data_IF_811775157584
#
_entry.id   IF_811775157584
#
_cell.length_a   1.000
_cell.length_b   1.000
_cell.length_c   1.000
_cell.angle_alpha   90.00
_cell.angle_beta   90.00
_cell.angle_gamma   90.00
#
_symmetry.space_group_name_H-M   'P 1'
#
loop_
_entity.id
_entity.type
_entity.pdbx_description
1 polymer ?
#
# COMPACT_ATOMS: atom_id res chain seq x y z
N UNK A 1 8.95 2.17 8.48
CA UNK A 1 8.36 1.53 7.78
C UNK A 1 7.70 2.77 7.09
N UNK A 2 7.16 2.41 6.28
CA UNK A 2 6.15 3.62 5.23
C UNK A 2 5.53 2.91 4.47
N UNK A 3 3.86 3.14 5.31
CA UNK A 3 2.46 2.99 5.48
C UNK A 3 2.00 4.17 3.95
N UNK A 4 1.35 3.94 2.93
CA UNK A 4 1.02 4.65 1.98
C UNK A 4 -0.39 3.93 1.61
N UNK A 5 -1.66 5.07 1.41
CA UNK A 5 -2.39 5.23 0.85
C UNK A 5 -2.59 6.25 -0.12
N UNK A 6 -2.93 7.05 -1.02
CA UNK A 6 -3.40 7.73 -2.13
C UNK A 6 -4.45 8.40 -1.84
N UNK A 7 -4.72 9.47 -1.73
CA UNK A 7 -6.23 10.85 -1.04
C UNK A 7 -6.78 11.65 -2.61
N UNK A 8 -5.64 11.21 -3.82
CA UNK A 8 -6.66 11.75 -5.21
C UNK A 8 -7.28 10.36 -5.80
N UNK A 9 -8.61 11.10 -6.56
CA UNK A 9 -9.30 9.45 -7.07
C UNK A 9 -9.19 10.32 -8.61
N UNK A 10 -9.74 9.30 -9.27
CA UNK A 10 -10.31 9.88 -10.83
C UNK A 10 -11.55 11.05 -11.07
N UNK A 11 -11.30 11.50 -12.42
CA UNK A 11 -12.69 12.76 -12.50
C UNK A 11 -13.85 11.84 -12.98
N UNK A 12 -14.73 12.28 -11.84
CA UNK A 12 -15.79 12.53 -11.96
C UNK A 12 -16.36 11.12 -10.83
N UNK A 13 -15.30 10.72 -10.32
CA UNK A 13 -15.53 9.47 -9.11
C UNK A 13 -15.72 9.89 -7.59
N UNK A 14 -16.38 9.92 -6.95
CA UNK A 14 -16.43 10.18 -5.33
C UNK A 14 -14.76 9.61 -4.99
N UNK A 15 -14.41 9.01 -5.05
CA UNK A 15 -13.18 7.89 -4.57
C UNK A 15 -13.37 7.72 -2.92
N UNK A 16 -14.28 6.67 -2.68
CA UNK A 16 -14.76 6.21 -1.56
C UNK A 16 -13.81 4.47 -1.39
N UNK A 17 -13.84 3.92 -2.26
CA UNK A 17 -13.05 2.81 -2.56
C UNK A 17 -11.89 2.86 -2.73
N UNK A 18 -11.66 3.55 -4.06
CA UNK A 18 -10.15 3.88 -4.10
C UNK A 18 -9.97 5.29 -4.29
N UNK A 19 -9.37 6.02 -3.47
CA UNK A 19 -8.64 5.46 -2.03
C UNK A 19 -8.78 5.95 -0.98
N UNK A 20 -10.22 6.49 -0.60
CA UNK A 20 -10.61 7.18 0.72
C UNK A 20 -10.86 5.94 2.01
N UNK A 21 -10.97 5.00 1.41
CA UNK A 21 -11.13 3.92 2.75
C UNK A 21 -10.08 3.18 3.40
N UNK A 22 -8.99 3.27 2.56
CA UNK A 22 -7.60 2.72 3.13
C UNK A 22 -6.97 3.89 3.63
N UNK A 23 -7.10 5.44 3.37
CA UNK A 23 -6.51 6.58 4.19
C UNK A 23 -7.35 6.64 5.14
N UNK A 24 -8.42 6.13 5.44
CA UNK A 24 -8.94 6.15 6.55
C UNK A 24 -8.71 5.37 7.94
N UNK A 25 -8.18 4.11 7.07
CA UNK A 25 -7.66 3.45 7.98
C UNK A 25 -6.55 3.22 8.13
N UNK A 26 -5.76 3.89 7.56
CA UNK A 26 -4.08 4.28 8.04
C UNK A 26 -4.13 6.13 8.92
N UNK A 27 -5.06 6.66 8.91
CA UNK A 27 -5.37 7.28 9.93
C UNK A 27 -6.12 6.94 11.16
N UNK A 28 -6.46 6.24 11.04
CA UNK A 28 -7.19 5.55 12.37
C UNK A 28 -5.99 4.29 12.79
N UNK A 29 -5.37 4.01 12.26
CA UNK A 29 -3.57 3.65 12.54
C UNK A 29 -2.55 5.01 13.19
N UNK A 30 -2.15 6.09 12.62
CA UNK A 30 -1.76 6.98 13.12
C UNK A 30 -1.99 7.19 13.90
N UNK A 31 -3.70 7.41 14.67
CA UNK A 31 -3.70 7.76 15.82
C UNK A 31 -3.88 6.77 16.99
N UNK A 32 -3.88 5.50 16.74
CA UNK A 32 -4.38 4.39 17.74
C UNK A 32 -2.47 4.30 18.08
N UNK A 33 -1.72 4.07 17.14
CA UNK A 33 -0.06 4.19 17.09
C UNK A 33 0.17 5.41 17.87
N UNK A 34 0.11 6.43 17.57
CA UNK A 34 0.44 7.72 18.33
C UNK A 34 -0.64 8.16 20.04
N UNK A 35 -1.00 7.28 20.14
CA UNK A 35 -1.59 7.36 21.77
C UNK A 35 -1.16 6.12 22.55
N UNK A 36 0.23 5.16 22.08
CA UNK A 36 0.62 4.58 22.98
C UNK A 36 1.23 5.28 23.92
N UNK A 37 1.55 4.32 25.05
CA UNK A 37 2.09 4.67 26.32
C UNK A 37 3.48 4.43 26.52
N UNK A 38 4.00 3.38 25.46
CA UNK A 38 5.38 2.99 25.20
C UNK A 38 5.54 3.84 23.33
N UNK A 39 6.68 4.29 23.22
CA UNK A 39 7.68 4.59 22.27
C UNK A 39 7.63 3.49 21.19
N UNK A 40 7.98 3.87 19.91
CA UNK A 40 7.58 2.66 19.30
C UNK A 40 9.41 2.68 19.07
N UNK A 41 10.08 1.52 18.92
CA UNK A 41 10.90 1.05 18.52
C UNK A 41 11.99 1.37 17.16
N UNK A 42 10.74 1.62 16.24
CA UNK A 42 11.01 1.81 14.88
C UNK A 42 10.32 3.41 14.46
N UNK A 43 10.31 4.00 13.72
CA UNK A 43 9.68 5.08 13.11
C UNK A 43 8.68 4.24 12.21
N UNK A 44 7.54 4.76 11.97
CA UNK A 44 6.64 4.65 10.71
C UNK A 44 6.30 5.85 10.07
N UNK A 45 6.65 5.82 8.79
CA UNK A 45 6.18 7.31 8.12
C UNK A 45 4.74 6.60 7.38
N UNK A 46 3.61 7.43 7.51
CA UNK A 46 2.49 7.35 6.81
C UNK A 46 2.47 8.67 6.02
N UNK A 47 2.20 7.90 4.38
CA UNK A 47 2.59 8.82 3.09
C UNK A 47 1.12 8.80 2.78
N UNK A 48 0.41 10.30 2.76
CA UNK A 48 -1.22 10.25 2.21
C UNK A 48 -0.49 10.78 0.55
N UNK A 49 -0.45 10.68 -0.10
CA UNK A 49 0.37 11.01 -1.25
C UNK A 49 -1.07 11.32 -2.26
N UNK A 50 -0.73 11.85 -3.65
CA UNK A 50 -1.73 12.40 -4.46
C UNK A 50 -1.33 12.30 -5.97
N UNK A 51 -1.80 12.49 -7.05
CA UNK A 51 -1.78 12.44 -8.13
C UNK A 51 -1.11 10.94 -8.75
N UNK A 52 -1.74 9.46 -7.96
CA UNK A 52 -1.52 8.47 -8.16
C UNK A 52 -2.19 8.38 -9.73
N UNK A 53 -3.57 8.73 -9.78
CA UNK A 53 -4.52 8.40 -10.83
C UNK A 53 -4.03 9.23 -11.87
N UNK A 54 -2.99 10.66 -11.56
CA UNK A 54 -2.54 11.14 -12.55
C UNK A 54 -1.13 10.66 -13.21
N UNK A 55 -0.89 9.08 -13.28
CA UNK A 55 0.68 8.50 -13.27
C UNK A 55 1.81 8.40 -12.13
N UNK A 56 1.40 8.15 -11.03
CA UNK A 56 1.99 8.05 -10.11
C UNK A 56 3.24 8.97 -9.50
N UNK A 57 2.76 9.98 -9.67
CA UNK A 57 3.91 11.67 -9.63
C UNK A 57 4.22 11.91 -8.29
N UNK A 58 3.36 11.38 -7.07
CA UNK A 58 4.04 11.66 -6.40
C UNK A 58 4.71 10.64 -5.00
N UNK A 59 4.49 9.50 -5.52
CA UNK A 59 5.26 8.77 -5.23
C UNK A 59 6.44 8.47 -5.64
N UNK A 60 6.64 8.80 -7.14
CA UNK A 60 8.16 8.87 -7.88
C UNK A 60 8.55 10.10 -6.84
N UNK A 61 8.13 11.33 -7.01
CA UNK A 61 8.53 12.12 -6.15
C UNK A 61 9.48 11.86 -5.02
N UNK A 62 8.58 11.34 -4.32
CA UNK A 62 8.65 10.61 -2.52
C UNK A 62 9.99 9.55 -2.84
N UNK A 63 9.90 8.61 -3.31
CA UNK A 63 10.84 7.69 -3.80
C UNK A 63 12.49 8.12 -4.18
N UNK A 64 12.30 8.79 -5.36
CA UNK A 64 13.77 9.64 -5.65
C UNK A 64 14.06 10.59 -5.27
N UNK A 65 13.86 11.32 -4.38
CA UNK A 65 14.06 12.88 -4.48
C UNK A 65 13.58 12.98 -2.78
N UNK A 66 12.98 12.31 -2.00
CA UNK A 66 12.71 12.83 -0.93
C UNK A 66 13.82 12.18 0.59
N UNK A 67 14.27 12.69 1.74
CA UNK A 67 15.04 12.62 2.40
C UNK A 67 14.92 11.38 3.17
N UNK A 68 13.75 11.25 3.32
CA UNK A 68 13.11 9.75 3.97
C UNK A 68 13.08 8.90 3.43
N UNK A 69 13.32 8.53 1.93
CA UNK A 69 13.13 7.74 0.87
C UNK A 69 14.14 6.57 1.85
N UNK A 70 15.36 7.18 1.83
CA UNK A 70 16.95 6.21 2.51
C UNK A 70 16.59 5.69 3.62
N UNK A 71 15.50 6.15 4.75
CA UNK A 71 15.15 5.53 5.73
C UNK A 71 14.22 4.16 5.67
N UNK A 72 13.25 4.16 4.51
CA UNK A 72 12.58 2.88 4.53
C UNK A 72 13.40 1.81 4.01
N UNK A 73 12.65 0.91 4.72
CA UNK A 73 13.22 -0.97 5.33
C UNK A 73 12.20 -1.47 4.91
N UNK A 74 10.79 -1.06 5.35
CA UNK A 74 9.93 -1.96 4.47
C UNK A 74 8.94 -0.94 4.22
N UNK A 75 7.72 -1.47 3.07
CA UNK A 75 6.66 -0.65 2.38
C UNK A 75 5.73 -1.80 2.50
N UNK A 76 4.43 -0.82 3.37
CA UNK A 76 3.01 -1.54 2.85
C UNK A 76 2.11 -0.46 1.94
N UNK A 77 1.49 -0.76 0.92
CA UNK A 77 0.76 0.06 0.03
C UNK A 77 -0.58 -0.49 0.59
N UNK A 78 -1.63 0.28 0.98
CA UNK A 78 -3.10 -0.09 0.85
C UNK A 78 -3.48 0.53 -0.09
N UNK A 79 -4.41 -0.39 -1.22
CA UNK A 79 -5.14 0.14 -2.23
C UNK A 79 -6.77 -0.60 -2.55
N UNK A 80 -7.22 -0.04 -3.73
CA UNK A 80 -8.31 -0.46 -3.73
C UNK A 80 -8.72 -1.21 -5.08
N UNK A 81 -9.13 -2.16 -5.37
CA UNK A 81 -9.00 -3.32 -6.46
C UNK A 81 -10.86 -3.72 -6.86
N UNK A 82 -11.47 -3.08 -6.31
CA UNK A 82 -12.94 -3.33 -5.73
C UNK A 82 -13.59 -2.96 -4.79
N UNK A 83 -15.13 -3.19 -4.12
CA UNK A 83 -15.83 -2.51 -3.19
C UNK A 83 -16.45 -3.24 -2.19
N UNK A 84 -16.22 -4.99 -2.56
CA UNK A 84 -17.09 -5.66 -1.52
C UNK A 84 -16.46 -6.97 -1.38
N UNK A 85 -15.29 -6.70 -1.05
CA UNK A 85 -14.38 -7.89 -0.92
C UNK A 85 -13.85 -7.78 0.30
N UNK A 86 -13.15 -9.28 0.52
CA UNK A 86 -12.10 -9.22 1.74
C UNK A 86 -10.92 -8.73 1.29
N UNK A 87 -10.15 -8.06 2.32
CA UNK A 87 -8.59 -7.53 1.75
C UNK A 87 -8.11 -8.50 1.53
N UNK A 88 -7.02 -8.62 0.67
CA UNK A 88 -6.23 -9.65 0.29
C UNK A 88 -4.85 -8.69 -0.06
N UNK A 89 -3.67 -10.06 0.38
CA UNK A 89 -2.62 -9.61 -0.25
C UNK A 89 -2.41 -10.41 -1.04
N UNK A 90 -2.02 -9.64 -2.02
CA UNK A 90 -1.92 -10.08 -3.69
C UNK A 90 -0.73 -9.49 -4.38
N UNK A 91 0.37 -8.67 -3.70
CA UNK A 91 1.48 -8.57 -4.28
C UNK A 91 2.70 -8.06 -2.91
N UNK A 92 3.66 -9.29 -3.48
CA UNK A 92 4.72 -9.18 -2.66
C UNK A 92 6.07 -9.09 -3.43
N UNK A 93 6.98 -8.10 -3.29
CA UNK A 93 8.20 -7.86 -3.52
C UNK A 93 9.14 -9.16 -3.64
N UNK A 94 10.46 -9.42 -4.56
CA UNK A 94 10.50 -10.50 -4.59
C UNK A 94 11.76 -10.46 -3.23
N UNK A 95 12.11 -11.68 -2.32
CA UNK A 95 13.08 -11.70 -2.02
C UNK A 95 12.70 -11.60 -0.48
N UNK A 96 11.28 -11.80 -0.40
CA UNK A 96 10.86 -11.19 1.53
C UNK A 96 9.87 -11.78 2.01
N UNK A 97 10.77 -13.34 2.53
CA UNK A 97 9.60 -14.00 3.09
C UNK A 97 9.28 -13.55 4.63
N UNK A 98 10.08 -12.54 4.90
CA UNK A 98 9.86 -12.82 6.23
C UNK A 98 8.83 -11.37 6.45
N UNK A 99 8.44 -10.97 6.01
CA UNK A 99 6.93 -9.44 5.93
C UNK A 99 6.15 -10.44 5.74
N UNK A 100 5.96 -11.47 5.01
CA UNK A 100 4.57 -12.27 4.69
C UNK A 100 4.59 -13.19 5.99
N UNK A 101 5.44 -13.81 6.77
CA UNK A 101 5.61 -14.73 8.07
C UNK A 101 5.03 -13.33 8.60
N UNK A 102 5.27 -12.09 9.09
CA UNK A 102 4.91 -11.48 10.02
C UNK A 102 3.34 -10.86 10.02
N UNK A 103 3.07 -10.92 8.59
CA UNK A 103 1.36 -10.71 8.36
C UNK A 103 0.83 -11.74 8.93
N UNK A 104 1.18 -13.10 8.11
CA UNK A 104 0.51 -14.48 8.45
C UNK A 104 1.12 -14.39 10.26
N UNK A 105 1.70 -14.08 11.42
CA UNK A 105 1.62 -14.18 12.66
C UNK A 105 0.75 -13.29 13.55
N UNK A 106 0.44 -12.07 12.62
CA UNK A 106 -0.27 -10.95 13.23
C UNK A 106 -1.35 -10.65 12.94
N UNK A 107 -1.79 -11.49 11.56
CA UNK A 107 -3.66 -11.21 11.18
C UNK A 107 -4.22 -12.91 11.60
N UNK A 108 -5.59 -12.26 12.20
CA UNK A 108 -6.49 -13.99 13.10
C UNK A 108 -6.74 -14.86 11.76
N UNK A 109 -7.18 -13.94 10.60
CA UNK A 109 -7.59 -14.31 9.18
C UNK A 109 -6.80 -14.23 8.27
N UNK A 110 -5.37 -14.76 7.75
CA UNK A 110 -4.81 -13.92 6.70
C UNK A 110 -5.14 -14.66 5.52
N UNK A 111 -5.30 -13.89 4.38
CA UNK A 111 -5.67 -14.40 2.84
C UNK A 111 -5.18 -13.36 1.52
N UNK A 112 -4.24 -14.43 1.15
CA UNK A 112 -3.44 -13.81 0.33
C UNK A 112 -3.26 -15.13 -0.91
N UNK A 113 -3.40 -14.00 -2.13
CA UNK A 113 -3.39 -14.89 -3.75
C UNK A 113 -2.53 -14.18 -4.51
N UNK A 114 -1.88 -14.98 -5.16
CA UNK A 114 -0.91 -14.75 -5.99
C UNK A 114 -2.08 -14.27 -7.50
N UNK A 115 -3.21 -15.03 -7.46
CA UNK A 115 -3.87 -14.38 -8.93
C UNK A 115 -3.57 -12.83 -9.20
N UNK A 116 -3.96 -12.32 -7.96
CA UNK A 116 -4.27 -10.58 -8.29
C UNK A 116 -2.50 -10.53 -8.49
N UNK A 117 -1.20 -10.75 -8.27
CA UNK A 117 -0.42 -10.74 -8.73
C UNK A 117 -0.16 -10.75 -10.36
N UNK A 118 -0.83 -12.39 -10.90
CA UNK A 118 -0.58 -12.28 -12.00
C UNK A 118 -1.65 -11.59 -12.88
N UNK A 119 -2.67 -10.94 -12.26
CA UNK A 119 -3.33 -9.90 -13.59
C UNK A 119 -2.85 -8.78 -13.31
N UNK A 120 -2.36 -8.00 -12.50
CA UNK A 120 -1.66 -7.18 -12.85
C UNK A 120 -0.50 -6.94 -13.84
N UNK A 121 0.32 -8.06 -13.37
CA UNK A 121 1.61 -8.40 -14.12
C UNK A 121 1.43 -8.67 -15.62
N UNK A 122 0.31 -9.45 -15.73
CA UNK A 122 -0.27 -9.82 -17.50
C UNK A 122 -0.47 -8.56 -18.10
N UNK A 123 -0.64 -7.16 -17.23
CA UNK A 123 -1.25 -6.05 -18.10
C UNK A 123 -2.54 -6.19 -18.52
N UNK A 124 -3.51 -6.93 -18.40
CA UNK A 124 -4.75 -7.04 -18.74
C UNK A 124 -5.47 -6.25 -18.05
N UNK A 125 -5.09 -5.90 -17.12
CA UNK A 125 -5.49 -4.57 -15.86
C UNK A 125 -5.22 -3.25 -16.70
N UNK A 126 -5.40 -2.70 -17.17
CA UNK A 126 -4.75 -1.08 -17.04
C UNK A 126 -4.51 0.02 -16.06
N UNK A 127 -4.56 -0.33 -15.27
CA UNK A 127 -4.50 0.05 -13.23
C UNK A 127 -2.64 -0.29 -13.48
N UNK A 128 -2.22 0.35 -12.60
CA UNK A 128 -0.72 0.55 -11.68
C UNK A 128 -1.03 1.60 -10.73
N UNK A 129 -0.31 0.42 -9.66
CA UNK A 129 -0.13 1.41 -8.60
C UNK A 129 1.08 1.73 -7.85
N UNK A 130 1.23 2.80 -7.12
CA UNK A 130 2.38 3.30 -6.01
C UNK A 130 3.12 2.12 -6.29
N UNK A 131 2.38 0.97 -5.62
CA UNK A 131 3.30 -0.81 -5.39
C UNK A 131 4.68 -0.34 -6.99
N UNK A 132 4.61 0.05 -8.17
CA UNK A 132 5.30 -0.36 -9.17
C UNK A 132 6.36 0.76 -9.15
N UNK A 133 6.29 1.78 -8.42
CA UNK A 133 6.79 3.13 -8.41
C UNK A 133 8.28 2.57 -7.10
N UNK A 134 7.84 2.19 -5.80
CA UNK A 134 8.77 1.65 -5.07
C UNK A 134 9.31 -0.21 -5.09
N UNK A 135 8.61 -0.72 -5.95
CA UNK A 135 9.60 -2.20 -6.27
C UNK A 135 10.60 -1.60 -7.59
N UNK A 136 10.24 -0.48 -8.58
CA UNK A 136 10.99 -0.40 -9.67
C UNK A 136 12.07 0.56 -9.22
N UNK A 137 12.21 2.10 -8.19
CA UNK A 137 13.10 2.93 -7.79
C UNK A 137 13.27 2.86 -6.52
N UNK A 138 12.47 1.83 -5.82
CA UNK A 138 12.95 2.27 -4.26
C UNK A 138 13.62 1.19 -3.50
N UNK A 139 14.37 -0.22 -4.41
CA UNK A 139 15.12 -1.12 -3.65
C UNK A 139 14.76 -1.64 -2.43
N UNK A 140 13.32 -1.32 -1.70
CA UNK A 140 12.87 -1.80 -0.72
C UNK A 140 12.15 -2.80 -1.33
N UNK A 141 11.50 -4.10 0.19
CA UNK A 141 11.07 -5.15 0.56
C UNK A 141 9.54 -4.41 0.49
N UNK A 142 9.16 -4.73 -0.50
CA UNK A 142 7.62 -4.26 -0.75
C UNK A 142 6.35 -5.04 -0.57
N UNK A 143 5.18 -4.89 0.11
CA UNK A 143 4.19 -5.54 0.39
C UNK A 143 2.60 -4.94 -0.10
N UNK A 144 1.89 -4.78 -0.67
CA UNK A 144 0.69 -4.35 -1.33
C UNK A 144 -0.68 -5.14 -0.72
N UNK A 145 -1.33 -4.32 -0.36
CA UNK A 145 -3.17 -5.01 0.41
C UNK A 145 -3.59 -4.16 -0.13
N UNK A 146 -4.94 -4.69 -1.02
CA UNK A 146 -5.95 -4.25 -1.09
C UNK A 146 -7.39 -5.03 -1.16
N UNK A 147 -8.36 -4.26 -1.00
CA UNK A 147 -9.85 -5.20 -1.28
C UNK A 147 -10.04 -5.36 -2.69
N UNK A 148 -10.41 -6.59 -2.87
CA UNK A 148 -10.54 -7.57 -4.12
C UNK A 148 -12.08 -7.98 -4.29
N UNK A 149 -12.69 -7.13 -4.62
CA UNK A 149 -14.04 -7.74 -5.37
C UNK A 149 -14.65 -6.68 -6.33
N UNK A 150 -15.31 -7.23 -7.62
CA UNK A 150 -15.79 -6.11 -8.29
C UNK A 150 -17.47 -6.15 -8.40
N UNK A 151 -17.37 -7.17 -7.33
CA UNK A 151 -19.29 -7.64 -7.17
C UNK A 151 -20.31 -6.44 -6.57
#
# INVERSE_FOLDING_TARGET
>A
MLANCHFDSVANSPGASDDAVSCSVLLEALHSMSNLSTPLQHAVIFLFNGAEENILQASHGFITQHPWAKLVRAFINLEAAGVGGKEIVFQTGPENPWLVQAYVRAVKHPFASVVGQEVFQSGIIPSDTDFRIYRDFGNIPVFLTAVYDMM
#
